data_IF_406424896105
#
_entry.id   IF_406424896105
#
_cell.length_a   1.000
_cell.length_b   1.000
_cell.length_c   1.000
_cell.angle_alpha   90.00
_cell.angle_beta   90.00
_cell.angle_gamma   90.00
#
_symmetry.space_group_name_H-M   'P 1'
#
loop_
_entity.id
_entity.type
_entity.pdbx_description
1 polymer ?
#
# COMPACT_ATOMS: atom_id res chain seq x y z
N UNK A 1 32.80 11.13 60.39
CA UNK A 1 31.98 11.74 60.34
C UNK A 1 31.97 12.84 59.34
N UNK A 2 31.66 12.28 57.86
CA UNK A 2 31.67 13.43 56.95
C UNK A 2 31.17 12.68 55.67
N UNK A 3 29.82 13.03 55.34
CA UNK A 3 29.17 12.10 54.14
C UNK A 3 29.68 12.81 52.73
N UNK A 4 29.97 12.05 51.62
CA UNK A 4 30.55 12.54 50.59
C UNK A 4 29.16 13.06 49.84
N UNK A 5 28.50 14.34 49.64
CA UNK A 5 27.44 14.33 48.78
C UNK A 5 27.57 14.36 46.97
N UNK A 6 26.91 14.05 46.56
CA UNK A 6 26.82 14.19 45.33
C UNK A 6 26.83 14.84 44.71
N UNK A 7 27.51 15.22 43.54
CA UNK A 7 27.90 16.49 42.76
C UNK A 7 26.73 16.52 41.86
N UNK A 8 26.65 17.92 41.43
CA UNK A 8 25.75 18.46 40.62
C UNK A 8 25.65 17.70 38.92
N UNK A 9 24.19 17.42 38.64
CA UNK A 9 23.77 17.18 37.53
C UNK A 9 24.65 17.78 36.42
N UNK A 10 25.25 17.40 35.56
CA UNK A 10 25.05 18.43 34.35
C UNK A 10 23.80 18.11 33.84
N UNK A 11 23.34 19.83 33.45
CA UNK A 11 22.48 19.83 32.64
C UNK A 11 22.90 19.44 31.07
N UNK A 12 22.86 18.64 30.61
CA UNK A 12 22.89 18.02 29.03
C UNK A 12 21.76 18.89 28.03
N UNK A 13 21.56 20.24 28.78
CA UNK A 13 20.48 20.61 27.35
C UNK A 13 20.91 22.37 26.85
N UNK A 14 22.19 22.24 26.56
CA UNK A 14 22.09 23.24 25.60
C UNK A 14 22.95 22.11 24.32
N UNK A 15 22.21 21.38 23.21
CA UNK A 15 22.15 21.30 21.88
C UNK A 15 21.77 22.73 21.52
N UNK A 16 22.12 23.59 20.84
CA UNK A 16 21.86 24.63 19.47
C UNK A 16 20.99 24.26 18.55
N UNK A 17 20.21 25.06 17.80
CA UNK A 17 18.85 24.39 16.71
C UNK A 17 19.99 23.37 15.74
N UNK A 18 19.14 22.07 15.92
CA UNK A 18 19.75 21.36 14.63
C UNK A 18 19.40 22.02 13.09
N UNK A 19 21.01 22.38 12.53
CA UNK A 19 20.82 22.90 11.40
C UNK A 19 19.96 21.64 10.56
N UNK A 20 18.91 22.93 9.63
CA UNK A 20 17.75 21.90 9.06
C UNK A 20 18.37 21.38 8.01
N UNK A 21 17.70 19.65 8.34
CA UNK A 21 18.04 19.15 7.45
C UNK A 21 18.00 19.52 5.91
N UNK A 22 19.19 19.52 4.90
CA UNK A 22 18.93 19.04 3.80
C UNK A 22 17.80 18.18 2.94
N UNK A 23 17.60 18.46 1.98
CA UNK A 23 16.31 17.99 1.16
C UNK A 23 16.72 16.02 1.29
N UNK A 24 15.66 15.31 2.14
CA UNK A 24 15.96 13.85 2.55
C UNK A 24 15.74 12.99 1.11
N UNK A 25 16.46 11.97 0.84
CA UNK A 25 16.56 11.35 -0.22
C UNK A 25 15.54 10.19 0.22
N UNK A 26 14.55 9.80 -0.46
CA UNK A 26 13.49 8.40 -0.31
C UNK A 26 13.39 7.59 -1.41
N UNK A 27 13.81 6.37 -0.99
CA UNK A 27 13.06 5.21 -1.76
C UNK A 27 12.08 5.06 -1.78
N UNK A 28 11.14 4.66 -2.28
CA UNK A 28 9.74 3.87 -2.07
C UNK A 28 10.19 2.38 -3.16
N UNK A 29 10.19 1.19 -2.59
CA UNK A 29 10.46 0.11 -3.01
C UNK A 29 8.88 -0.75 -3.25
N UNK A 30 8.05 -0.99 -4.02
CA UNK A 30 7.15 -1.74 -4.21
C UNK A 30 7.26 -3.01 -4.59
N UNK A 31 5.77 -3.70 -5.39
CA UNK A 31 6.15 -4.97 -5.91
C UNK A 31 4.70 -5.26 -6.70
N UNK A 32 3.76 -4.24 -6.31
CA UNK A 32 2.66 -4.90 -6.95
C UNK A 32 1.84 -3.49 -7.31
N UNK A 33 0.91 -3.45 -8.11
CA UNK A 33 -0.07 -2.22 -8.06
C UNK A 33 -0.57 -1.51 -6.58
N UNK A 34 -1.06 -1.94 -5.97
CA UNK A 34 -1.75 -2.35 -4.63
C UNK A 34 -0.63 -1.77 -4.16
N UNK A 35 0.50 -2.07 -3.74
CA UNK A 35 2.17 -1.24 -2.94
C UNK A 35 2.85 -0.39 -3.44
N UNK A 36 2.34 -0.25 -4.81
CA UNK A 36 2.97 1.46 -5.96
C UNK A 36 2.25 2.01 -4.96
N UNK A 37 0.48 2.46 -5.26
CA UNK A 37 -0.24 2.86 -4.71
C UNK A 37 -0.04 3.33 -3.71
N UNK A 38 0.08 2.71 -2.52
CA UNK A 38 0.27 2.54 -1.40
C UNK A 38 1.88 3.72 -0.64
N UNK A 39 2.20 3.34 -1.21
CA UNK A 39 4.10 4.02 -1.29
C UNK A 39 4.09 5.37 -1.49
N UNK A 40 3.63 5.81 -3.13
CA UNK A 40 3.13 6.39 -3.61
C UNK A 40 1.86 7.62 -2.55
N UNK A 41 1.11 7.66 -2.37
CA UNK A 41 0.33 8.39 -1.35
C UNK A 41 1.21 8.38 0.02
N UNK A 42 2.22 7.74 0.53
CA UNK A 42 2.79 7.90 1.59
C UNK A 42 3.58 8.60 1.07
N UNK A 43 4.52 8.62 0.42
CA UNK A 43 5.25 9.50 -0.56
C UNK A 43 4.78 11.05 -0.53
N UNK A 44 3.67 11.21 -1.05
CA UNK A 44 2.86 12.53 -1.54
C UNK A 44 2.47 13.40 -0.04
N UNK A 45 2.84 13.27 1.10
CA UNK A 45 2.58 13.15 2.22
C UNK A 45 4.06 13.21 2.96
N UNK A 46 4.90 13.73 2.37
CA UNK A 46 6.34 13.65 2.76
C UNK A 46 6.52 15.10 2.12
N UNK A 47 7.73 16.23 3.13
CA UNK A 47 7.60 17.63 2.23
C UNK A 47 7.77 17.69 0.73
N UNK A 48 7.73 18.69 0.10
CA UNK A 48 7.70 18.91 -1.34
C UNK A 48 9.46 19.15 -1.73
N UNK A 49 10.21 19.31 -0.83
CA UNK A 49 11.81 19.66 -0.83
C UNK A 49 12.41 18.19 -0.65
N UNK A 50 11.41 16.97 -0.60
CA UNK A 50 12.31 15.74 -0.60
C UNK A 50 12.49 15.37 -1.92
N UNK A 51 13.27 14.43 -1.91
CA UNK A 51 13.73 13.79 -3.21
C UNK A 51 13.16 12.81 -3.08
N UNK A 52 12.43 12.00 -4.21
CA UNK A 52 11.65 10.87 -4.16
C UNK A 52 12.21 9.78 -5.47
N UNK A 53 12.36 8.54 -5.59
CA UNK A 53 12.24 7.64 -6.25
C UNK A 53 11.31 6.49 -5.78
N UNK A 54 10.73 6.14 -6.90
CA UNK A 54 9.59 4.47 -6.82
C UNK A 54 10.61 3.62 -8.01
N UNK A 55 10.86 2.17 -7.41
CA UNK A 55 11.15 1.46 -8.47
C UNK A 55 9.89 0.24 -7.90
N UNK A 56 9.80 -0.43 -9.05
CA UNK A 56 9.28 -1.22 -8.64
C UNK A 56 10.11 -2.83 -8.64
N UNK A 57 10.18 -3.50 -7.99
CA UNK A 57 11.09 -5.24 -7.70
C UNK A 57 10.50 -5.73 -8.74
N UNK A 58 11.23 -6.57 -9.67
CA UNK A 58 10.87 -7.68 -10.12
C UNK A 58 10.64 -8.95 -9.55
N UNK A 59 9.22 -9.19 -10.49
CA UNK A 59 8.85 -10.88 -9.48
C UNK A 59 7.28 -10.49 -10.48
N UNK A 60 6.30 -11.96 -9.89
CA UNK A 60 5.18 -12.39 -10.24
C UNK A 60 3.97 -11.61 -10.01
N UNK A 61 4.13 -10.37 -9.43
CA UNK A 61 2.96 -9.26 -9.50
C UNK A 61 3.40 -8.05 -9.99
N UNK A 62 4.29 -7.96 -10.92
CA UNK A 62 4.78 -6.38 -11.25
C UNK A 62 3.86 -6.04 -12.05
N UNK A 63 3.35 -4.80 -12.08
CA UNK A 63 1.88 -4.46 -12.37
C UNK A 63 1.92 -3.78 -14.51
N UNK A 64 1.23 -3.99 -14.60
CA UNK A 64 0.93 -3.47 -16.24
C UNK A 64 1.35 -1.72 -15.82
N UNK A 65 1.67 -1.15 -17.64
CA UNK A 65 1.54 0.41 -17.38
C UNK A 65 0.70 1.05 -17.10
N UNK A 66 -0.62 0.28 -17.26
CA UNK A 66 -2.06 1.22 -16.75
C UNK A 66 -2.63 1.62 -15.61
N UNK A 67 -2.00 -0.02 -14.99
CA UNK A 67 -1.81 -0.40 -13.74
C UNK A 67 -1.02 0.54 -12.85
N UNK A 68 0.18 1.07 -13.06
CA UNK A 68 1.35 2.14 -13.05
C UNK A 68 0.52 3.45 -12.71
N UNK A 69 0.31 4.00 -13.74
CA UNK A 69 -0.31 4.70 -13.93
C UNK A 69 -1.91 5.27 -13.26
N UNK A 70 -2.23 4.36 -13.06
CA UNK A 70 -3.88 4.65 -11.58
C UNK A 70 -3.34 4.35 -10.17
N UNK A 71 -1.88 3.79 -9.79
CA UNK A 71 -1.58 3.30 -8.44
C UNK A 71 -1.34 4.92 -8.39
N UNK A 72 -0.71 5.83 -9.26
CA UNK A 72 0.16 6.92 -8.95
C UNK A 72 -0.65 8.27 -9.34
N UNK A 73 -1.93 7.92 -10.05
CA UNK A 73 -3.05 9.22 -9.89
C UNK A 73 -3.43 9.56 -8.54
N UNK A 74 -3.22 11.18 -9.10
CA UNK A 74 -3.61 11.51 -7.37
C UNK A 74 -2.64 12.19 -6.36
N UNK A 75 -1.30 11.28 -7.27
CA UNK A 75 -0.18 12.13 -6.44
C UNK A 75 1.23 13.12 -7.34
N UNK A 76 1.84 13.53 -6.80
CA UNK A 76 2.83 13.87 -7.62
C UNK A 76 3.73 13.34 -8.54
N UNK A 77 3.25 12.15 -8.49
CA UNK A 77 4.33 10.64 -9.62
C UNK A 77 3.69 10.46 -10.34
N UNK A 78 2.65 11.58 -10.89
CA UNK A 78 1.75 11.32 -11.94
C UNK A 78 2.93 11.35 -13.59
N UNK A 79 3.05 10.83 -14.35
CA UNK A 79 4.15 10.47 -15.30
C UNK A 79 5.34 10.77 -14.91
N UNK A 80 5.43 9.78 -13.44
CA UNK A 80 7.02 9.22 -13.49
C UNK A 80 7.34 8.43 -13.84
N UNK A 81 8.85 8.38 -13.76
CA UNK A 81 9.28 7.01 -14.40
C UNK A 81 9.45 5.61 -13.32
N UNK A 82 8.98 4.71 -13.14
CA UNK A 82 8.88 3.66 -11.97
C UNK A 82 9.57 3.21 -12.93
N UNK A 83 10.82 2.47 -12.81
CA UNK A 83 11.14 1.54 -13.40
C UNK A 83 11.07 -0.12 -12.58
N UNK A 84 11.06 -1.35 -13.45
CA UNK A 84 10.95 -2.35 -12.87
C UNK A 84 12.54 -2.73 -12.43
N UNK A 85 13.18 -3.14 -11.45
CA UNK A 85 14.38 -3.43 -10.75
C UNK A 85 14.96 -4.76 -10.44
N UNK A 86 15.55 -5.44 -10.81
CA UNK A 86 16.26 -6.99 -10.08
C UNK A 86 16.74 -6.14 -8.79
N UNK A 87 17.34 -7.43 -7.74
CA UNK A 87 17.93 -7.49 -6.81
C UNK A 87 19.36 -6.50 -7.17
N UNK A 88 20.07 -6.92 -8.20
CA UNK A 88 21.37 -6.30 -8.13
C UNK A 88 21.59 -4.88 -8.61
N UNK A 89 19.80 -4.66 -9.68
CA UNK A 89 19.75 -3.05 -9.80
C UNK A 89 19.41 -2.46 -8.54
N UNK A 90 18.29 -3.01 -7.61
CA UNK A 90 18.21 -2.50 -6.26
C UNK A 90 19.57 -2.14 -5.56
N UNK A 91 20.81 -3.33 -5.73
CA UNK A 91 21.52 -2.80 -4.78
C UNK A 91 22.68 -1.53 -5.27
N UNK A 92 22.79 -1.67 -6.52
CA UNK A 92 23.25 -0.56 -7.56
C UNK A 92 22.64 0.63 -7.04
N UNK A 93 21.42 1.02 -7.40
CA UNK A 93 20.92 2.31 -7.09
C UNK A 93 21.22 2.47 -5.29
N UNK A 94 21.23 1.67 -4.27
CA UNK A 94 21.27 1.95 -2.88
C UNK A 94 22.89 2.41 -2.76
N UNK A 95 23.63 1.98 -3.45
CA UNK A 95 25.03 2.04 -2.65
C UNK A 95 25.14 3.46 -3.81
N UNK A 96 24.68 3.63 -5.12
CA UNK A 96 25.10 5.10 -5.78
C UNK A 96 23.98 6.55 -5.39
N UNK A 97 23.25 5.94 -5.14
CA UNK A 97 22.25 6.99 -4.56
C UNK A 97 22.05 7.85 -2.91
N UNK A 98 22.20 6.43 -2.44
CA UNK A 98 22.20 6.43 -0.77
C UNK A 98 20.95 7.15 -0.33
N UNK A 99 20.10 6.65 -0.77
CA UNK A 99 18.46 6.99 0.21
C UNK A 99 18.83 7.41 1.54
N UNK A 100 18.37 8.27 2.37
CA UNK A 100 18.16 8.06 3.54
C UNK A 100 17.12 7.53 4.55
N UNK A 101 16.51 7.29 3.08
CA UNK A 101 15.09 6.63 4.09
C UNK A 101 14.50 5.67 2.91
N UNK A 102 14.19 4.34 3.48
CA UNK A 102 13.81 3.56 2.26
C UNK A 102 12.40 2.91 2.61
N UNK A 103 11.17 3.46 2.40
CA UNK A 103 9.93 2.93 2.24
C UNK A 103 9.90 1.78 1.60
N UNK A 104 9.90 0.52 2.38
CA UNK A 104 9.58 -0.99 1.67
C UNK A 104 8.30 -1.56 1.69
N UNK A 105 7.31 -0.84 0.92
CA UNK A 105 6.09 -0.69 0.22
C UNK A 105 5.94 -1.90 -0.23
N UNK A 106 5.98 -2.86 -0.43
CA UNK A 106 5.78 -4.49 -0.77
C UNK A 106 5.25 -5.77 0.33
N UNK A 107 5.10 -6.35 -0.74
CA UNK A 107 4.93 -8.12 0.00
C UNK A 107 6.35 -8.36 1.09
N UNK A 108 5.92 -9.60 1.56
CA UNK A 108 6.44 -9.78 2.63
C UNK A 108 8.14 -10.34 2.04
N UNK A 109 8.18 -11.35 1.34
CA UNK A 109 9.45 -11.51 0.77
C UNK A 109 9.83 -10.40 -0.06
N UNK A 110 9.51 -9.73 -0.62
CA UNK A 110 9.69 -8.48 -1.46
C UNK A 110 11.04 -7.54 0.03
N UNK A 111 9.57 -7.18 1.13
CA UNK A 111 10.59 -6.22 2.04
C UNK A 111 11.70 -7.08 2.61
N UNK A 112 11.51 -8.39 2.73
CA UNK A 112 12.54 -8.83 3.52
C UNK A 112 13.89 -8.92 2.83
N UNK A 113 13.78 -8.64 0.98
CA UNK A 113 14.75 -9.32 0.46
C UNK A 113 15.46 -7.48 -0.09
N UNK A 114 14.74 -6.88 0.06
CA UNK A 114 14.86 -5.59 0.27
C UNK A 114 15.94 -5.28 1.47
N UNK A 115 15.46 -5.03 2.81
CA UNK A 115 16.11 -4.72 4.23
C UNK A 115 17.22 -5.69 4.24
N UNK A 116 17.17 -6.78 3.75
CA UNK A 116 18.54 -7.41 3.62
C UNK A 116 19.89 -6.93 3.10
N UNK A 117 20.07 -6.14 2.13
CA UNK A 117 20.48 -5.25 1.05
C UNK A 117 21.04 -3.99 1.82
N UNK A 118 20.71 -3.36 3.11
CA UNK A 118 20.71 -2.29 3.90
C UNK A 118 20.96 -2.15 5.20
N UNK A 119 20.03 -3.31 5.88
CA UNK A 119 20.29 -4.03 7.26
C UNK A 119 21.68 -3.80 8.16
N UNK A 120 22.62 -3.68 7.60
CA UNK A 120 23.90 -4.38 8.07
C UNK A 120 25.14 -3.30 7.45
N UNK A 121 24.33 -2.18 6.78
CA UNK A 121 25.26 -1.25 5.70
C UNK A 121 26.17 0.31 6.95
N UNK A 122 26.98 0.55 6.79
CA UNK A 122 27.70 1.76 7.54
C UNK A 122 26.74 3.02 7.14
N UNK A 123 26.48 3.06 6.43
CA UNK A 123 24.92 3.96 5.64
C UNK A 123 23.65 3.45 6.15
N UNK A 124 23.31 2.73 6.73
CA UNK A 124 21.97 2.08 6.97
C UNK A 124 20.81 3.34 6.77
N UNK A 125 19.78 3.04 6.01
CA UNK A 125 18.80 4.03 5.51
C UNK A 125 17.83 4.17 7.13
N UNK A 126 17.25 4.98 7.47
CA UNK A 126 15.41 4.54 7.93
C UNK A 126 14.65 3.94 7.12
N UNK A 127 14.15 2.61 7.68
CA UNK A 127 13.55 1.72 7.44
C UNK A 127 11.98 1.72 7.73
N UNK A 128 11.51 1.73 6.80
CA UNK A 128 9.57 2.17 6.52
C UNK A 128 8.96 1.14 5.83
N UNK A 129 7.78 0.40 6.65
CA UNK A 129 7.40 -0.13 5.84
C UNK A 129 5.73 -0.25 5.98
N UNK A 130 5.06 -0.82 5.55
CA UNK A 130 3.12 -0.89 6.28
C UNK A 130 2.59 -1.65 5.27
N UNK A 131 1.33 -2.39 5.35
CA UNK A 131 0.49 -3.07 4.30
C UNK A 131 0.01 -2.00 3.87
N UNK A 132 -0.31 -2.41 2.35
CA UNK A 132 -1.52 -1.76 1.64
C UNK A 132 -2.86 -2.33 1.92
N UNK A 133 -3.80 -1.44 2.28
CA UNK A 133 -4.88 -1.84 2.77
C UNK A 133 -5.24 -2.08 4.14
N UNK A 134 -6.21 -2.58 4.61
CA UNK A 134 -6.77 -2.89 6.05
C UNK A 134 -5.74 -4.55 6.53
N UNK A 135 -4.80 -4.16 7.41
CA UNK A 135 -4.03 -5.15 7.83
C UNK A 135 -4.84 -6.33 9.09
N UNK A 136 -6.22 -6.24 9.00
CA UNK A 136 -6.05 -7.52 10.34
C UNK A 136 -7.41 -8.81 9.93
N UNK A 137 -6.96 -9.71 10.32
CA UNK A 137 -6.28 -9.68 11.23
C UNK A 137 -4.73 -9.70 11.26
N UNK A 138 -3.99 -9.75 11.99
CA UNK A 138 -2.19 -8.96 11.99
C UNK A 138 -1.66 -10.74 11.89
N UNK A 139 -1.10 -11.59 10.96
CA UNK A 139 -0.54 -12.48 10.92
C UNK A 139 0.83 -12.57 11.53
N UNK A 140 0.74 -12.87 12.36
CA UNK A 140 2.31 -12.97 12.91
C UNK A 140 3.93 -13.68 11.71
N UNK A 141 3.39 -14.37 10.92
CA UNK A 141 4.58 -14.66 9.75
C UNK A 141 4.95 -12.93 8.87
N UNK A 142 3.76 -12.21 9.10
CA UNK A 142 3.81 -10.72 8.02
C UNK A 142 4.64 -9.79 8.81
N UNK A 143 4.81 -9.63 10.20
CA UNK A 143 5.42 -9.32 11.16
C UNK A 143 7.14 -9.59 10.87
N UNK A 144 7.11 -11.04 11.11
CA UNK A 144 8.24 -11.42 10.62
C UNK A 144 9.03 -11.58 9.61
N UNK A 145 8.38 -10.99 8.43
CA UNK A 145 9.18 -9.94 7.34
C UNK A 145 9.52 -8.82 7.44
N UNK A 146 9.12 -8.44 8.67
CA UNK A 146 9.38 -6.71 8.75
C UNK A 146 10.15 -6.66 9.96
N UNK A 147 10.80 -6.98 10.60
CA UNK A 147 11.50 -7.49 11.97
C UNK A 147 12.23 -6.73 11.97
N UNK A 148 12.87 -6.13 10.94
CA UNK A 148 14.12 -5.09 10.63
C UNK A 148 13.84 -3.66 10.26
N UNK A 149 12.65 -3.40 10.39
CA UNK A 149 12.25 -1.88 10.02
C UNK A 149 11.81 -1.10 11.32
N UNK A 150 12.40 0.36 11.07
CA UNK A 150 12.46 0.87 12.15
C UNK A 150 11.51 1.43 12.61
N UNK A 151 10.43 1.71 11.57
CA UNK A 151 8.98 2.11 11.67
C UNK A 151 7.78 1.10 10.86
N UNK A 152 6.66 0.86 11.13
CA UNK A 152 5.58 0.47 10.76
C UNK A 152 4.64 1.22 10.96
N UNK A 153 3.96 1.49 9.65
CA UNK A 153 2.99 2.51 9.77
C UNK A 153 1.34 1.51 9.57
N UNK A 154 0.87 1.81 10.46
CA UNK A 154 -0.64 1.27 10.89
C UNK A 154 -2.28 2.67 10.08
N UNK A 155 -2.81 2.01 9.96
CA UNK A 155 -3.94 3.04 8.92
C UNK A 155 -5.22 3.04 9.72
N UNK A 156 -5.30 2.71 11.19
CA UNK A 156 -6.70 2.52 12.09
C UNK A 156 -6.20 2.45 13.90
N UNK A 157 -6.64 3.02 14.58
CA UNK A 157 -6.28 2.78 16.05
C UNK A 157 -6.69 1.02 16.41
N UNK A 158 -7.45 0.54 15.51
CA UNK A 158 -7.61 -0.88 15.56
C UNK A 158 -6.28 -1.71 14.97
N UNK A 159 -6.26 -1.43 13.99
CA UNK A 159 -4.58 -1.82 13.13
C UNK A 159 -3.62 -1.95 14.48
N UNK A 160 -3.34 -0.59 14.85
CA UNK A 160 -2.36 -0.38 16.00
C UNK A 160 -2.33 -1.35 17.17
N UNK A 161 -3.21 -1.55 17.78
CA UNK A 161 -3.71 -2.16 19.35
C UNK A 161 -3.28 -3.24 18.28
N UNK A 162 -4.28 -4.28 17.09
CA UNK A 162 -3.76 -5.66 17.48
C UNK A 162 -2.45 -5.87 16.83
N UNK A 163 -1.80 -4.73 15.67
CA UNK A 163 -0.15 -5.10 15.84
C UNK A 163 0.58 -5.58 17.03
N UNK A 164 0.37 -4.66 17.96
CA UNK A 164 0.86 -4.71 19.13
C UNK A 164 0.83 -5.56 19.57
N UNK A 165 -0.52 -5.96 19.86
CA UNK A 165 -0.80 -7.12 20.83
C UNK A 165 -0.02 -8.20 20.11
N UNK A 166 0.01 -8.44 18.99
CA UNK A 166 0.69 -9.62 17.53
C UNK A 166 1.89 -9.59 18.06
N UNK A 167 2.91 -8.10 17.91
CA UNK A 167 4.03 -8.62 18.12
C UNK A 167 4.57 -8.83 19.54
N UNK A 168 4.03 -8.05 20.29
CA UNK A 168 4.47 -8.55 22.32
C UNK A 168 4.46 -10.23 21.94
N UNK A 169 3.28 -10.72 21.57
CA UNK A 169 2.98 -12.35 21.77
C UNK A 169 4.09 -13.26 20.99
N UNK A 170 4.79 -12.91 19.84
CA UNK A 170 5.57 -13.21 19.08
C UNK A 170 6.64 -12.90 19.37
N UNK A 171 7.21 -11.69 20.18
CA UNK A 171 8.82 -11.35 20.45
C UNK A 171 9.48 -10.75 19.65
N UNK A 172 8.68 -10.40 18.74
CA UNK A 172 9.09 -9.28 17.62
C UNK A 172 8.73 -7.93 17.76
N UNK A 173 10.16 -7.14 18.46
CA UNK A 173 9.91 -5.64 18.84
C UNK A 173 9.76 -4.86 17.35
N UNK A 174 8.74 -4.24 17.02
CA UNK A 174 8.23 -2.98 16.16
C UNK A 174 7.97 -2.02 16.49
N UNK A 175 8.51 -0.83 15.89
CA UNK A 175 8.11 0.66 16.37
C UNK A 175 6.79 0.64 15.35
N UNK A 176 5.64 0.85 15.91
CA UNK A 176 4.19 1.14 15.48
C UNK A 176 3.85 2.43 15.40
N UNK A 177 3.43 3.33 14.23
CA UNK A 177 3.14 4.55 14.33
C UNK A 177 1.59 4.59 13.62
N UNK A 178 1.03 5.44 13.42
CA UNK A 178 -0.57 5.66 13.29
C UNK A 178 0.03 6.32 12.90
N UNK A 179 -0.79 6.27 11.17
CA UNK A 179 -0.89 7.05 9.90
C UNK A 179 -2.42 6.77 9.63
N UNK A 180 -2.56 8.12 8.73
CA UNK A 180 -4.10 7.67 7.98
C UNK A 180 -3.74 7.21 6.91
N UNK A 181 -4.83 6.16 6.38
CA UNK A 181 -5.00 5.77 5.33
C UNK A 181 -4.62 6.41 3.99
N UNK A 182 -3.59 6.60 3.57
CA UNK A 182 -2.32 7.54 2.77
C UNK A 182 -3.63 8.23 1.51
N UNK A 183 -4.20 7.15 0.61
CA UNK A 183 -4.88 7.67 -0.68
C UNK A 183 -6.08 8.59 -0.46
N UNK A 184 -6.95 8.16 1.40
CA UNK A 184 -8.22 9.21 1.84
C UNK A 184 -8.33 10.45 1.62
N UNK A 185 -6.73 10.97 1.44
CA UNK A 185 -6.49 12.53 0.98
C UNK A 185 -7.33 13.04 -0.33
N UNK A 186 -6.73 12.19 -1.25
CA UNK A 186 -7.06 12.14 -2.59
C UNK A 186 -8.37 12.11 -2.73
N UNK A 187 -9.02 11.13 -1.59
CA UNK A 187 -10.55 10.55 -2.31
C UNK A 187 -11.87 12.11 -1.64
N UNK A 188 -10.81 12.52 -0.54
CA UNK A 188 -11.35 13.53 -0.27
C UNK A 188 -11.72 14.52 -0.60
N UNK A 189 -11.03 14.76 -1.63
CA UNK A 189 -10.68 16.15 -2.87
C UNK A 189 -11.77 15.83 -3.49
N UNK A 190 -12.15 14.95 -3.57
CA UNK A 190 -13.65 14.87 -4.82
C UNK A 190 -14.82 15.30 -4.93
N UNK A 191 -14.90 16.18 -5.29
CA UNK A 191 -16.25 16.75 -5.08
C UNK A 191 -17.63 15.85 -6.12
N UNK A 192 -18.22 15.77 -5.29
CA UNK A 192 -19.37 14.98 -5.78
C UNK A 192 -20.37 15.31 -6.94
N UNK A 193 -20.23 15.09 -8.47
CA UNK A 193 -20.74 16.11 -9.12
C UNK A 193 -22.50 16.20 -8.73
N UNK A 194 -22.78 17.11 -9.05
CA UNK A 194 -24.16 17.86 -8.81
C UNK A 194 -25.57 16.86 -9.19
N UNK A 195 -25.41 16.41 -10.47
CA UNK A 195 -26.40 15.87 -10.95
C UNK A 195 -25.87 14.32 -11.94
N UNK A 196 -25.57 13.71 -11.33
CA UNK A 196 -25.51 12.12 -11.96
C UNK A 196 -26.50 11.71 -12.32
N UNK A 197 -26.81 10.48 -12.89
CA UNK A 197 -27.40 9.06 -12.88
C UNK A 197 -27.55 8.63 -11.66
N UNK A 198 -28.33 7.80 -10.77
CA UNK A 198 -28.39 6.73 -9.62
C UNK A 198 -27.54 5.56 -9.74
N UNK A 199 -26.02 5.70 -9.27
CA UNK A 199 -25.57 4.47 -9.13
C UNK A 199 -25.20 3.59 -7.95
N UNK A 200 -24.92 2.31 -8.34
CA UNK A 200 -24.87 0.97 -7.83
C UNK A 200 -23.36 0.83 -8.04
N UNK A 201 -22.42 1.07 -7.47
CA UNK A 201 -21.02 0.19 -7.80
C UNK A 201 -20.77 -0.55 -6.88
N UNK A 202 -20.60 -2.18 -7.46
CA UNK A 202 -20.40 -3.43 -7.28
C UNK A 202 -18.79 -3.40 -7.14
N UNK A 203 -17.93 -2.96 -6.08
CA UNK A 203 -16.18 -3.57 -6.33
C UNK A 203 -15.87 -4.79 -6.02
N UNK A 204 -15.32 -5.98 -7.34
CA UNK A 204 -15.64 -6.94 -6.72
C UNK A 204 -13.75 -7.18 -6.19
N UNK A 205 -14.22 -8.41 -5.29
CA UNK A 205 -12.86 -8.43 -4.62
C UNK A 205 -12.43 -10.10 -5.04
N UNK A 206 -11.32 -10.12 -5.33
CA UNK A 206 -10.34 -11.23 -5.57
C UNK A 206 -10.63 -12.99 -4.94
N UNK A 207 -10.99 -12.74 -3.19
CA UNK A 207 -11.10 -13.99 -2.66
C UNK A 207 -12.62 -13.84 -1.94
N UNK A 208 -13.58 -13.03 -1.73
CA UNK A 208 -14.92 -13.01 -1.48
C UNK A 208 -16.05 -12.50 -2.98
N UNK A 209 -17.20 -12.94 -2.71
CA UNK A 209 -17.31 -14.44 -2.30
C UNK A 209 -16.34 -15.54 -3.06
N UNK A 210 -16.20 -16.58 -2.20
CA UNK A 210 -15.54 -17.88 -2.37
C UNK A 210 -15.91 -18.69 -3.35
N UNK A 211 -17.63 -19.17 -3.61
CA UNK A 211 -18.00 -20.10 -4.46
C UNK A 211 -18.38 -19.13 -5.77
N UNK A 212 -18.31 -20.21 -6.70
CA UNK A 212 -19.00 -19.99 -8.03
C UNK A 212 -20.05 -19.55 -7.77
N UNK A 213 -21.39 -20.53 -7.50
CA UNK A 213 -22.69 -19.90 -6.94
C UNK A 213 -22.80 -19.11 -5.99
N UNK A 214 -22.09 -18.40 -5.37
CA UNK A 214 -22.66 -17.29 -5.06
C UNK A 214 -22.26 -16.06 -5.75
N UNK A 215 -20.75 -15.83 -6.47
CA UNK A 215 -20.85 -15.14 -7.42
C UNK A 215 -21.93 -14.78 -8.52
N UNK A 216 -22.67 -16.20 -9.18
CA UNK A 216 -23.12 -16.45 -9.44
C UNK A 216 -24.54 -15.42 -9.12
N UNK A 217 -24.55 -16.01 -8.03
CA UNK A 217 -26.32 -15.48 -7.05
C UNK A 217 -26.22 -13.55 -7.44
N UNK A 218 -24.85 -13.44 -6.62
CA UNK A 218 -24.22 -11.93 -7.10
C UNK A 218 -24.48 -11.30 -7.85
N UNK A 219 -23.99 -11.72 -9.38
CA UNK A 219 -24.20 -11.16 -10.31
C UNK A 219 -25.48 -11.14 -11.06
N UNK A 220 -26.12 -12.61 -10.81
CA UNK A 220 -27.87 -12.19 -11.24
C UNK A 220 -28.92 -10.98 -10.51
N UNK A 221 -28.78 -11.38 -8.91
CA UNK A 221 -28.97 -9.85 -8.54
C UNK A 221 -28.61 -8.68 -9.20
N UNK A 222 -27.64 -8.05 -9.55
CA UNK A 222 -27.03 -7.02 -10.37
C UNK A 222 -27.56 -6.93 -11.59
N UNK A 223 -27.53 -7.90 -11.87
CA UNK A 223 -28.39 -7.75 -13.23
C UNK A 223 -30.07 -7.47 -13.17
N UNK A 224 -30.67 -8.06 -12.77
CA UNK A 224 -31.95 -8.12 -12.09
C UNK A 224 -32.25 -6.62 -11.53
N UNK A 225 -31.51 -6.41 -10.75
CA UNK A 225 -31.58 -4.71 -9.86
C UNK A 225 -31.48 -3.92 -11.24
N UNK A 226 -30.27 -4.03 -12.40
CA UNK A 226 -30.25 -3.01 -13.59
C UNK A 226 -31.62 -3.01 -14.68
N UNK A 227 -32.31 -4.52 -14.47
CA UNK A 227 -32.95 -4.29 -15.29
C UNK A 227 -34.41 -3.50 -14.51
N UNK A 228 -35.08 -3.84 -13.24
CA UNK A 228 -35.56 -3.40 -12.52
C UNK A 228 -35.86 -2.11 -12.69
N UNK A 229 -34.56 -1.54 -12.46
CA UNK A 229 -34.65 0.36 -12.18
C UNK A 229 -33.80 0.59 -13.23
N UNK A 230 -34.14 1.03 -14.47
CA UNK A 230 -33.99 1.47 -15.81
C UNK A 230 -32.99 2.64 -15.37
N UNK A 231 -33.32 3.83 -14.78
CA UNK A 231 -32.59 4.92 -14.27
C UNK A 231 -31.31 4.89 -13.00
N UNK A 232 -31.18 3.75 -13.18
CA UNK A 232 -29.92 3.53 -11.75
C UNK A 232 -29.23 2.79 -12.91
N UNK A 233 -27.86 3.47 -13.00
CA UNK A 233 -26.22 2.79 -13.16
C UNK A 233 -26.11 1.25 -13.03
N UNK A 234 -25.91 0.16 -12.95
CA UNK A 234 -25.29 -0.56 -11.82
C UNK A 234 -23.99 -1.22 -12.44
N UNK A 235 -23.09 -0.63 -11.67
CA UNK A 235 -21.60 -0.75 -12.52
C UNK A 235 -20.62 -1.90 -11.85
N UNK A 236 -20.29 -2.89 -12.58
CA UNK A 236 -19.36 -3.91 -12.01
C UNK A 236 -17.69 -3.71 -11.91
N UNK A 237 -17.04 -3.10 -10.62
CA UNK A 237 -15.86 -2.48 -11.45
C UNK A 237 -15.20 -4.14 -10.66
N UNK A 238 -14.58 -4.53 -11.82
CA UNK A 238 -13.51 -5.45 -11.53
C UNK A 238 -12.01 -5.26 -10.61
N UNK A 239 -10.82 -6.24 -10.40
CA UNK A 239 -9.93 -5.85 -9.48
C UNK A 239 -9.11 -5.62 -11.08
N UNK A 240 -9.17 -6.04 -12.37
CA UNK A 240 -8.19 -6.55 -13.15
C UNK A 240 -8.53 -6.86 -14.74
N UNK A 241 -8.26 -6.07 -15.56
CA UNK A 241 -8.74 -6.89 -16.80
C UNK A 241 -8.33 -8.08 -16.93
N UNK A 242 -8.88 -8.70 -18.14
CA UNK A 242 -8.21 -10.05 -18.84
C UNK A 242 -6.66 -10.01 -19.30
N UNK A 243 -5.99 -10.83 -18.49
CA UNK A 243 -4.59 -10.79 -19.34
C UNK A 243 -3.72 -9.71 -18.34
N UNK A 244 -4.12 -9.23 -17.35
CA UNK A 244 -3.29 -8.26 -16.26
C UNK A 244 -2.82 -9.27 -14.48
N UNK A 245 -1.86 -8.85 -14.65
CA UNK A 245 -1.49 -9.35 -12.85
C UNK A 245 -2.08 -9.13 -11.80
N UNK A 246 -2.39 -10.27 -11.43
CA UNK A 246 -3.75 -10.25 -10.21
C UNK A 246 -2.91 -11.01 -8.63
N UNK A 247 -2.42 -10.22 -7.39
CA UNK A 247 -1.91 -10.63 -6.24
C UNK A 247 -2.94 -12.03 -5.66
N UNK A 248 -4.01 -12.16 -5.96
CA UNK A 248 -4.97 -12.83 -5.87
C UNK A 248 -5.81 -13.16 -7.02
N UNK A 249 -5.45 -14.51 -7.88
CA UNK A 249 -6.63 -15.17 -9.07
C UNK A 249 -8.18 -15.41 -7.85
N UNK A 250 -9.01 -14.55 -8.86
CA UNK A 250 -9.96 -15.10 -9.29
C UNK A 250 -10.59 -16.11 -10.08
N UNK A 251 -10.91 -17.07 -9.24
CA UNK A 251 -11.10 -18.47 -9.88
C UNK A 251 -12.17 -18.46 -10.96
N UNK A 252 -13.03 -17.38 -10.99
CA UNK A 252 -14.55 -17.14 -11.75
C UNK A 252 -14.40 -15.90 -11.70
N UNK A 253 -13.99 -14.92 -12.46
CA UNK A 253 -14.08 -13.68 -12.39
C UNK A 253 -15.94 -13.11 -13.04
N UNK A 254 -16.16 -11.84 -12.71
CA UNK A 254 -17.48 -11.26 -12.85
C UNK A 254 -17.44 -10.93 -13.79
N UNK A 255 -16.64 -10.52 -14.59
CA UNK A 255 -16.98 -10.29 -16.52
C UNK A 255 -17.37 -11.29 -17.11
N UNK A 256 -16.92 -12.59 -16.77
CA UNK A 256 -17.33 -13.47 -17.51
C UNK A 256 -19.05 -13.31 -16.98
N UNK A 257 -19.26 -13.69 -15.62
CA UNK A 257 -20.23 -14.10 -15.48
C UNK A 257 -21.30 -12.86 -15.87
N UNK A 258 -20.75 -11.72 -16.14
CA UNK A 258 -22.03 -10.76 -16.92
C UNK A 258 -22.22 -10.77 -18.23
N UNK A 259 -20.99 -11.27 -18.69
CA UNK A 259 -20.57 -11.64 -20.26
C UNK A 259 -22.11 -12.38 -20.51
N UNK A 260 -21.81 -14.16 -20.12
CA UNK A 260 -23.04 -15.04 -20.20
C UNK A 260 -24.51 -14.33 -19.98
N UNK A 261 -24.46 -13.56 -18.83
CA UNK A 261 -26.09 -12.85 -18.87
C UNK A 261 -26.04 -12.08 -19.16
N UNK A 262 -25.59 -11.38 -20.11
CA UNK A 262 -25.67 -10.75 -21.42
C UNK A 262 -26.20 -11.66 -22.46
N UNK A 263 -25.49 -12.76 -23.15
CA UNK A 263 -25.46 -13.46 -23.94
C UNK A 263 -27.03 -14.46 -24.17
N UNK A 264 -27.29 -14.78 -22.68
CA UNK A 264 -28.70 -14.95 -22.01
C UNK A 264 -30.27 -14.24 -22.16
N UNK A 265 -29.83 -12.57 -22.33
CA UNK A 265 -30.59 -11.37 -22.16
C UNK A 265 -31.17 -11.11 -20.89
N UNK A 266 -30.17 -11.78 -19.84
CA UNK A 266 -30.49 -11.08 -18.44
C UNK A 266 -29.85 -10.23 -18.04
N UNK A 267 -28.95 -9.39 -18.95
CA UNK A 267 -28.08 -8.42 -18.43
C UNK A 267 -28.77 -7.34 -19.47
N UNK A 268 -28.73 -6.26 -19.18
CA UNK A 268 -28.60 -4.85 -20.22
C UNK A 268 -27.50 -5.04 -20.64
N UNK A 269 -27.45 -4.44 -21.92
CA UNK A 269 -25.73 -4.03 -22.79
C UNK A 269 -25.31 -2.92 -22.38
N UNK A 270 -25.91 -2.12 -21.31
CA UNK A 270 -24.90 -0.84 -20.99
C UNK A 270 -23.96 -1.37 -19.70
#
# INVERSE_FOLDING_TARGET
MTPHGPGPAEDVSSAGPRPAPGPSRVLVVADSDSYVKYGAALAEQLPASWSVRIVVAAGNAVPSPRQLADAVAGTRFVGADVPVVGLGDLRRLLDGWRPDVVIAAARGYTVQATLSLVANTPQRPVLVSGIAGVSIPVLPYGLGFRRSVDVFVTHSHHELAESQRVSRRVGIPIRFELGTLPYLAAARAVRPEPRGRRRIVFAAQALVPSSRRDRQWLAEKLAETARQHPDVDVVVKVRARAGETQTHHEQVGYEELVSTLREEGRAPEN
#
